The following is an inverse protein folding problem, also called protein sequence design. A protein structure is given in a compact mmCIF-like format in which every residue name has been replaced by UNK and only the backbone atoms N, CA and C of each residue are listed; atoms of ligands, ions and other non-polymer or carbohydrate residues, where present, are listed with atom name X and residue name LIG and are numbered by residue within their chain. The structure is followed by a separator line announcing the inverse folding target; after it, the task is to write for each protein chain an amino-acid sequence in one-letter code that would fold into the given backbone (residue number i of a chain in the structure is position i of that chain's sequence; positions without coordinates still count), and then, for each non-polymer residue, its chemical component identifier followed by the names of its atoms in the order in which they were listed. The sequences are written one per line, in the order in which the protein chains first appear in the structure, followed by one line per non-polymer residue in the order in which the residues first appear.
data_IF_660265295911
#
_entry.id   IF_660265295911
#
_cell.length_a   1.000
_cell.length_b   1.000
_cell.length_c   1.000
_cell.angle_alpha   90.00
_cell.angle_beta   90.00
_cell.angle_gamma   90.00
#
_symmetry.space_group_name_H-M   'P 1'
#
loop_
_entity.id
_entity.type
_entity.pdbx_description
1 polymer ?
#
# COMPACT_ATOMS: atom_id res chain seq x y z
N UNK A 1 -65.07 -5.44 -62.74
CA UNK A 1 -64.16 -4.71 -62.15
C UNK A 1 -64.18 -5.01 -60.15
N UNK A 2 -63.11 -4.85 -60.08
CA UNK A 2 -62.92 -5.77 -58.69
C UNK A 2 -61.81 -6.23 -57.67
N UNK A 3 -60.87 -6.22 -58.59
CA UNK A 3 -59.19 -7.24 -58.19
C UNK A 3 -58.38 -6.08 -57.60
N UNK A 4 -58.25 -5.02 -57.80
CA UNK A 4 -57.15 -3.82 -57.56
C UNK A 4 -57.61 -3.20 -55.99
N UNK A 5 -58.59 -3.36 -55.43
CA UNK A 5 -59.34 -2.94 -54.14
C UNK A 5 -58.56 -3.41 -53.05
N UNK A 6 -58.17 -5.58 -53.07
CA UNK A 6 -58.37 -6.18 -52.10
C UNK A 6 -56.61 -6.64 -51.78
N UNK A 7 -55.59 -5.49 -53.20
CA UNK A 7 -54.34 -5.91 -53.40
C UNK A 7 -53.61 -4.90 -52.26
N UNK A 8 -54.35 -3.67 -52.23
CA UNK A 8 -54.22 -2.37 -51.62
C UNK A 8 -54.44 -2.37 -49.94
N UNK A 9 -54.78 -3.02 -49.65
CA UNK A 9 -56.20 -3.09 -48.40
C UNK A 9 -54.82 -3.87 -47.40
N UNK A 10 -54.62 -5.29 -48.30
CA UNK A 10 -53.39 -6.38 -47.92
C UNK A 10 -52.05 -5.67 -47.74
N UNK A 11 -51.53 -4.81 -48.67
CA UNK A 11 -50.31 -4.70 -48.22
C UNK A 11 -50.36 -3.58 -47.24
N UNK A 12 -51.09 -2.40 -47.12
CA UNK A 12 -51.26 -1.21 -45.61
C UNK A 12 -51.64 -2.19 -44.22
N UNK A 13 -52.32 -3.50 -44.33
CA UNK A 13 -51.83 -3.82 -43.31
C UNK A 13 -50.69 -4.28 -42.74
N UNK A 14 -50.06 -5.01 -43.39
CA UNK A 14 -48.41 -5.18 -43.43
C UNK A 14 -47.17 -4.69 -43.17
N UNK A 15 -47.82 -3.46 -43.20
CA UNK A 15 -46.80 -2.05 -43.42
C UNK A 15 -47.38 -1.91 -42.25
N UNK A 16 -48.57 -1.84 -41.39
CA UNK A 16 -48.55 -1.11 -40.26
C UNK A 16 -48.64 -2.12 -38.80
N UNK A 17 -48.66 -3.24 -39.42
CA UNK A 17 -47.94 -4.78 -38.77
C UNK A 17 -46.65 -4.68 -38.16
N UNK A 18 -45.62 -4.20 -39.51
CA UNK A 18 -44.06 -4.12 -39.52
C UNK A 18 -43.65 -2.45 -38.88
N UNK A 19 -44.07 -1.70 -39.16
CA UNK A 19 -44.00 -0.15 -38.42
C UNK A 19 -44.50 -0.17 -36.85
N UNK A 20 -44.96 -1.51 -36.30
CA UNK A 20 -45.38 -1.52 -35.15
C UNK A 20 -44.21 -2.30 -34.55
N UNK A 21 -43.87 -3.38 -35.14
CA UNK A 21 -42.92 -4.20 -34.82
C UNK A 21 -41.51 -3.56 -34.51
N UNK A 22 -41.47 -2.47 -35.83
CA UNK A 22 -39.98 -1.38 -35.42
C UNK A 22 -40.38 -0.32 -34.13
N UNK A 23 -41.25 -0.06 -33.98
CA UNK A 23 -41.45 1.10 -32.79
C UNK A 23 -40.93 -0.24 -31.62
N UNK A 24 -41.72 -1.04 -31.22
CA UNK A 24 -41.66 -2.22 -30.40
C UNK A 24 -40.15 -2.00 -30.06
N UNK A 25 -39.37 -2.68 -31.31
CA UNK A 25 -37.87 -3.03 -31.41
C UNK A 25 -36.71 -1.54 -30.85
N UNK A 26 -37.50 -0.58 -31.33
CA UNK A 26 -36.58 0.75 -30.84
C UNK A 26 -36.54 1.18 -29.14
N UNK A 27 -38.55 0.81 -28.58
CA UNK A 27 -38.48 0.88 -27.42
C UNK A 27 -37.36 0.40 -26.54
N UNK A 28 -37.48 -1.19 -27.24
CA UNK A 28 -36.80 -2.18 -26.52
C UNK A 28 -35.32 -2.07 -26.36
N UNK A 29 -35.08 -1.32 -27.59
CA UNK A 29 -33.72 -0.79 -27.72
C UNK A 29 -33.34 0.28 -26.69
N UNK A 30 -34.01 1.04 -26.23
CA UNK A 30 -33.92 2.52 -25.78
C UNK A 30 -34.15 2.26 -24.28
N UNK A 31 -35.07 1.11 -23.59
CA UNK A 31 -35.23 0.57 -22.30
C UNK A 31 -33.85 0.14 -22.15
N UNK A 32 -33.27 -1.01 -23.17
CA UNK A 32 -32.01 -1.61 -23.04
C UNK A 32 -31.02 -0.54 -22.49
N UNK A 33 -30.63 0.46 -23.16
CA UNK A 33 -29.50 1.68 -23.10
C UNK A 33 -29.82 2.40 -21.56
N UNK A 34 -31.00 2.87 -21.48
CA UNK A 34 -31.33 3.22 -20.09
C UNK A 34 -31.50 2.03 -19.18
N UNK A 35 -31.56 1.24 -19.15
CA UNK A 35 -30.80 -0.02 -17.55
C UNK A 35 -29.65 0.04 -17.58
N UNK A 36 -29.15 0.22 -18.54
CA UNK A 36 -27.69 -0.15 -18.62
C UNK A 36 -26.90 0.92 -18.11
N UNK A 37 -27.38 2.21 -18.23
CA UNK A 37 -26.65 3.58 -18.23
C UNK A 37 -26.90 3.41 -16.05
N UNK A 38 -28.23 2.77 -16.10
CA UNK A 38 -28.25 3.06 -14.43
C UNK A 38 -27.62 2.13 -13.77
N UNK A 39 -27.66 0.91 -14.18
CA UNK A 39 -26.49 0.45 -13.58
C UNK A 39 -25.59 0.39 -13.57
N UNK A 40 -24.47 1.55 -14.10
CA UNK A 40 -23.00 2.16 -13.99
C UNK A 40 -23.44 2.87 -13.36
N UNK A 41 -24.01 4.01 -13.01
CA UNK A 41 -24.56 5.26 -12.44
C UNK A 41 -24.36 4.91 -10.70
N UNK A 42 -25.73 3.79 -10.90
CA UNK A 42 -26.32 4.06 -9.59
C UNK A 42 -25.89 2.85 -8.57
N UNK A 43 -25.85 1.36 -9.60
CA UNK A 43 -25.39 -0.17 -9.00
C UNK A 43 -23.80 -0.02 -8.46
N UNK A 44 -23.43 0.25 -9.23
CA UNK A 44 -21.67 -0.18 -9.52
C UNK A 44 -21.38 0.69 -7.99
N UNK A 45 -21.49 1.79 -7.62
CA UNK A 45 -21.05 2.29 -6.29
C UNK A 45 -21.00 1.85 -4.93
N UNK A 46 -22.28 0.84 -5.23
CA UNK A 46 -23.12 0.19 -3.79
C UNK A 46 -22.61 -1.00 -3.71
N UNK A 47 -22.39 -2.00 -4.94
CA UNK A 47 -21.54 -3.46 -4.93
C UNK A 47 -19.99 -2.92 -4.45
N UNK A 48 -19.44 -1.73 -5.21
CA UNK A 48 -18.21 -1.09 -4.70
C UNK A 48 -18.28 -1.23 -3.36
N UNK A 49 -18.99 -0.81 -2.90
CA UNK A 49 -19.23 -0.25 -1.25
C UNK A 49 -19.04 -1.87 -0.22
N UNK A 50 -20.48 -2.37 -1.01
CA UNK A 50 -20.32 -3.83 -0.55
C UNK A 50 -19.24 -4.98 -0.48
N UNK A 51 -18.43 -4.85 -1.35
CA UNK A 51 -17.18 -6.05 -1.62
C UNK A 51 -15.84 -5.29 -0.55
N UNK A 52 -15.98 -4.03 -0.53
CA UNK A 52 -15.01 -3.50 0.44
C UNK A 52 -15.56 -3.27 1.56
N UNK A 53 -16.55 -3.02 1.95
CA UNK A 53 -16.83 -3.77 3.43
C UNK A 53 -16.24 -5.34 4.19
N UNK A 54 -16.69 -6.03 3.07
CA UNK A 54 -16.22 -7.72 2.88
C UNK A 54 -14.72 -7.88 3.44
N UNK A 55 -13.85 -7.05 2.67
CA UNK A 55 -12.31 -7.13 2.57
C UNK A 55 -11.68 -6.18 4.13
N UNK A 56 -12.23 -5.19 4.08
CA UNK A 56 -11.98 -4.14 4.86
C UNK A 56 -11.96 -4.69 6.28
N UNK A 57 -13.43 -5.25 6.88
CA UNK A 57 -13.52 -5.99 8.05
C UNK A 57 -12.62 -6.66 8.41
N UNK A 58 -11.36 -7.14 7.98
CA UNK A 58 -10.73 -7.59 8.64
C UNK A 58 -10.87 -6.96 9.81
N UNK A 59 -11.11 -8.21 10.59
CA UNK A 59 -11.35 -7.74 12.13
C UNK A 59 -9.64 -8.03 12.99
N UNK A 60 -9.30 -6.84 12.68
CA UNK A 60 -8.10 -7.07 13.80
C UNK A 60 -8.45 -7.07 14.72
N UNK A 61 -8.04 -8.17 15.52
CA UNK A 61 -8.14 -8.44 17.02
C UNK A 61 -6.72 -7.58 17.94
N UNK A 62 -5.83 -7.57 17.16
CA UNK A 62 -4.48 -6.55 17.46
C UNK A 62 -4.87 -5.46 17.60
N UNK A 63 -5.17 -4.65 18.88
CA UNK A 63 -5.24 -3.22 18.72
C UNK A 63 -4.08 -2.30 18.37
N UNK A 64 -2.87 -3.07 18.53
CA UNK A 64 -1.26 -1.99 17.92
C UNK A 64 -1.19 -1.99 16.34
N UNK A 65 -1.95 -2.90 15.71
CA UNK A 65 -2.02 -2.76 14.32
C UNK A 65 -3.27 -1.99 14.09
N UNK A 66 -2.96 -0.83 12.94
CA UNK A 66 -4.16 -0.42 12.46
C UNK A 66 -4.19 -0.35 11.29
N UNK A 67 -5.41 -0.97 10.56
CA UNK A 67 -5.33 -1.20 9.09
C UNK A 67 -6.40 0.36 8.71
N UNK A 68 -5.72 0.30 7.46
CA UNK A 68 -5.76 1.55 6.67
C UNK A 68 -6.38 1.31 5.25
N UNK A 69 -7.03 2.45 4.77
CA UNK A 69 -6.99 2.80 3.29
C UNK A 69 -6.12 3.34 2.83
N UNK A 70 -6.69 3.30 1.18
CA UNK A 70 -5.66 3.88 0.10
C UNK A 70 -5.51 5.48 0.06
N UNK A 71 -6.66 6.32 0.94
CA UNK A 71 -6.48 7.60 1.24
C UNK A 71 -5.20 7.76 2.66
N UNK A 72 -5.62 7.13 3.39
CA UNK A 72 -4.51 7.17 4.61
C UNK A 72 -3.38 6.87 4.37
N UNK A 73 -3.23 5.50 3.31
CA UNK A 73 -1.98 5.15 2.99
C UNK A 73 -0.90 6.28 2.37
N UNK A 74 -1.84 6.62 1.47
CA UNK A 74 -1.42 8.32 0.38
C UNK A 74 -0.95 9.28 1.37
N UNK A 75 -1.38 9.56 2.67
CA UNK A 75 -0.71 10.91 3.49
C UNK A 75 0.17 9.89 4.06
N UNK A 76 0.21 9.06 5.00
CA UNK A 76 1.29 8.34 5.63
C UNK A 76 2.51 8.35 4.86
N UNK A 77 3.00 8.26 3.24
CA UNK A 77 3.96 8.18 2.66
C UNK A 77 4.34 9.42 2.76
N UNK A 78 3.62 10.64 3.18
CA UNK A 78 4.36 11.78 3.37
C UNK A 78 4.55 12.62 4.72
N UNK A 79 4.51 11.56 5.70
CA UNK A 79 4.52 11.52 7.05
C UNK A 79 6.11 11.48 7.35
N UNK A 80 6.27 12.28 8.35
CA UNK A 80 8.14 12.09 9.07
C UNK A 80 7.88 11.41 10.29
N UNK A 81 6.96 11.03 10.47
CA UNK A 81 6.74 9.84 12.34
C UNK A 81 7.64 8.77 11.59
N UNK A 82 8.13 8.29 12.53
CA UNK A 82 8.42 6.76 12.45
C UNK A 82 7.62 5.74 12.74
N UNK A 83 7.20 4.22 11.87
CA UNK A 83 6.14 3.79 12.02
C UNK A 83 6.54 2.36 11.32
N UNK A 84 5.85 1.28 10.71
CA UNK A 84 6.06 -0.20 10.63
C UNK A 84 5.04 -0.28 9.73
N UNK A 85 5.29 -0.03 8.45
CA UNK A 85 3.92 -0.60 7.02
C UNK A 85 4.02 -2.00 6.82
N UNK A 86 2.51 -2.35 6.88
CA UNK A 86 2.83 -4.11 6.55
C UNK A 86 1.73 -3.71 5.02
N UNK A 87 2.33 -4.42 4.24
CA UNK A 87 1.65 -4.27 3.10
C UNK A 87 1.81 -6.16 2.21
N UNK A 88 0.22 -5.88 1.90
CA UNK A 88 -0.43 -7.41 1.87
C UNK A 88 -0.63 -7.28 0.49
N UNK A 89 -0.19 -7.49 -0.53
CA UNK A 89 -0.93 -7.98 -1.67
C UNK A 89 -1.22 -9.55 -1.54
N UNK A 90 -2.96 -9.39 -1.69
CA UNK A 90 -3.94 -10.76 -1.55
C UNK A 90 -4.00 -11.19 -2.75
N UNK A 91 -3.42 -10.72 -4.13
CA UNK A 91 -3.44 -11.68 -5.58
C UNK A 91 -2.74 -12.86 -5.36
N UNK A 92 -3.17 -14.08 -5.44
CA UNK A 92 -2.49 -15.65 -5.32
C UNK A 92 -1.34 -15.43 -4.01
N UNK A 93 -1.82 -14.90 -3.00
CA UNK A 93 -0.87 -14.89 -2.24
C UNK A 93 -1.05 -15.91 -1.36
N UNK A 94 -0.66 -17.06 -1.23
CA UNK A 94 -0.93 -18.57 -0.25
C UNK A 94 -0.64 -18.13 1.49
N UNK A 95 0.18 -16.84 1.70
CA UNK A 95 0.93 -16.82 2.68
C UNK A 95 -0.26 -16.03 3.79
N UNK A 96 -1.30 -14.85 3.18
CA UNK A 96 -1.98 -14.20 3.42
C UNK A 96 -2.75 -14.60 5.08
N UNK A 97 -3.19 -15.90 4.70
CA UNK A 97 -4.09 -16.24 6.20
C UNK A 97 -3.38 -16.15 7.18
N UNK A 98 -1.77 -17.16 7.25
CA UNK A 98 -1.18 -17.13 8.13
C UNK A 98 -0.12 -16.49 8.44
N UNK A 99 -0.20 -14.91 7.51
CA UNK A 99 0.20 -13.78 7.71
C UNK A 99 -0.34 -13.15 8.96
N UNK A 100 -2.09 -12.97 8.43
CA UNK A 100 -3.11 -12.55 9.33
C UNK A 100 -3.02 -12.77 10.45
N UNK A 101 -3.19 -14.27 10.99
CA UNK A 101 -2.93 -14.85 12.08
C UNK A 101 -1.75 -14.70 13.23
N UNK A 102 -0.67 -14.52 12.55
CA UNK A 102 0.41 -13.72 13.17
C UNK A 102 0.60 -12.30 13.41
N UNK A 103 0.18 -11.55 12.60
CA UNK A 103 -0.80 -10.07 12.85
C UNK A 103 -1.50 -9.84 14.35
N UNK A 104 -2.79 -10.76 13.97
CA UNK A 104 -3.85 -11.02 15.38
C UNK A 104 -3.11 -10.84 16.69
N UNK A 105 -1.96 -11.83 16.47
CA UNK A 105 -1.47 -12.33 17.98
C UNK A 105 -0.51 -10.61 18.52
N UNK A 106 -1.06 -10.16 19.43
CA UNK A 106 -0.40 -8.95 20.25
C UNK A 106 1.57 -9.27 20.78
N UNK A 107 1.58 -10.22 21.13
CA UNK A 107 2.62 -10.87 21.49
C UNK A 107 3.91 -10.76 20.47
N UNK A 108 3.67 -10.78 18.98
CA UNK A 108 4.66 -11.12 18.00
C UNK A 108 4.67 -9.59 17.45
N UNK A 109 4.49 -8.71 18.19
CA UNK A 109 4.54 -7.24 18.31
C UNK A 109 4.79 -6.25 19.33
N UNK A 110 4.42 -7.18 20.35
CA UNK A 110 4.80 -6.49 22.24
C UNK A 110 6.22 -5.78 22.09
N UNK A 111 7.35 -5.72 21.39
CA UNK A 111 8.42 -5.19 21.66
C UNK A 111 8.25 -3.71 20.82
N UNK A 112 7.83 -3.70 19.16
CA UNK A 112 7.71 -2.39 18.43
C UNK A 112 6.86 -1.02 19.27
N UNK A 113 7.85 -0.12 19.23
CA UNK A 113 7.51 0.62 20.15
C UNK A 113 6.18 1.65 18.88
N UNK A 114 6.75 1.79 17.59
CA UNK A 114 6.31 2.57 17.01
C UNK A 114 5.44 2.14 15.99
N UNK A 115 4.01 2.96 16.27
CA UNK A 115 2.48 2.71 15.24
C UNK A 115 3.15 1.40 14.28
N UNK A 116 2.19 0.55 13.92
CA UNK A 116 2.04 -0.69 13.37
C UNK A 116 0.68 -0.24 12.15
N UNK A 117 1.05 0.05 10.96
CA UNK A 117 -0.25 -0.01 9.74
C UNK A 117 -0.11 -0.97 8.87
N UNK A 118 -1.74 -1.40 8.52
CA UNK A 118 -1.55 -2.48 7.93
C UNK A 118 -2.79 -2.23 6.36
N UNK A 119 -1.65 -2.23 5.51
CA UNK A 119 -2.95 -2.01 4.04
C UNK A 119 -2.92 -2.96 3.23
N UNK A 120 -3.43 -3.51 2.75
CA UNK A 120 -4.41 -4.52 1.76
C UNK A 120 -4.95 -3.68 0.42
N UNK A 121 -3.86 -3.49 -0.81
CA UNK A 121 -4.31 -2.64 -1.75
C UNK A 121 -5.73 -3.82 -2.60
N UNK A 122 -6.39 -3.26 -2.71
CA UNK A 122 -7.16 -4.02 -3.64
C UNK A 122 -7.74 -4.23 -4.63
N UNK A 123 -7.40 -2.40 -5.41
CA UNK A 123 -7.56 -2.30 -7.04
C UNK A 123 -6.19 -1.57 -7.56
N UNK A 124 -5.26 -0.70 -6.70
CA UNK A 124 -4.47 -0.06 -7.27
C UNK A 124 -3.16 -0.91 -6.51
N UNK A 125 -2.97 -1.89 -6.99
CA UNK A 125 -1.72 -2.86 -6.45
C UNK A 125 -1.01 -3.05 -7.20
N UNK A 126 -0.72 -2.36 -8.52
CA UNK A 126 0.34 -2.29 -9.82
C UNK A 126 0.98 -1.04 -9.41
N UNK A 127 0.08 -0.14 -8.80
CA UNK A 127 0.76 1.05 -8.48
C UNK A 127 1.50 1.17 -7.22
N UNK A 128 1.21 0.44 -6.67
CA UNK A 128 1.67 0.35 -4.83
C UNK A 128 2.93 -0.15 -4.92
N UNK A 129 3.22 -1.30 -5.93
CA UNK A 129 4.36 -2.47 -6.31
C UNK A 129 4.96 -1.27 -6.98
N UNK A 130 4.64 -0.19 -8.14
CA UNK A 130 5.95 0.36 -8.34
C UNK A 130 6.54 1.43 -7.67
N UNK A 131 5.43 2.17 -7.13
CA UNK A 131 5.64 3.28 -5.96
C UNK A 131 7.05 2.86 -5.14
N UNK A 132 6.50 1.42 -4.30
CA UNK A 132 7.42 0.90 -3.29
C UNK A 132 8.54 0.22 -3.51
N UNK A 133 8.56 0.10 -5.33
CA UNK A 133 8.85 -0.98 -5.77
C UNK A 133 9.18 -2.58 -5.30
N UNK A 134 7.95 -2.82 -4.75
CA UNK A 134 7.66 -4.16 -4.17
C UNK A 134 8.11 -5.28 -5.02
N UNK A 135 9.14 -6.06 -4.51
CA UNK A 135 10.14 -7.13 -4.93
C UNK A 135 8.94 -8.75 -4.86
N UNK A 136 8.34 -8.54 -3.55
CA UNK A 136 7.20 -9.97 -2.90
C UNK A 136 5.92 -9.30 -2.52
N UNK A 137 4.53 -10.36 -2.35
CA UNK A 137 3.55 -10.27 -1.81
C UNK A 137 3.31 -9.66 -0.30
N UNK A 138 4.31 -9.78 0.13
CA UNK A 138 3.74 -9.48 1.81
C UNK A 138 5.43 -8.46 2.13
N UNK A 139 5.18 -7.15 2.82
CA UNK A 139 6.30 -6.35 2.94
C UNK A 139 5.87 -5.75 4.23
N UNK A 140 7.33 -6.04 4.80
CA UNK A 140 7.05 -4.70 6.24
C UNK A 140 7.99 -4.05 5.91
N UNK A 141 7.76 -2.80 6.42
CA UNK A 141 8.40 -1.91 5.68
C UNK A 141 8.70 -0.38 7.05
N UNK A 142 10.27 -0.58 7.27
CA UNK A 142 10.35 0.69 8.69
C UNK A 142 10.69 1.74 8.05
N UNK A 143 9.75 2.38 8.61
CA UNK A 143 10.16 3.76 8.12
C UNK A 143 10.47 4.74 9.19
N UNK A 144 11.77 5.86 8.93
CA UNK A 144 12.34 6.60 9.78
C UNK A 144 12.60 8.17 9.35
N UNK A 145 11.71 8.80 9.85
CA UNK A 145 11.58 10.49 8.85
C UNK A 145 11.55 10.78 8.10
N UNK A 146 10.35 9.77 7.87
CA UNK A 146 9.73 9.27 6.18
C UNK A 146 10.59 8.96 5.22
N UNK A 147 11.81 8.40 5.19
CA UNK A 147 12.12 7.51 5.06
C UNK A 147 12.39 6.19 5.30
N UNK A 148 11.76 5.21 4.42
CA UNK A 148 12.40 3.48 4.18
C UNK A 148 13.92 4.00 4.50
N UNK A 149 13.97 2.33 5.36
CA UNK A 149 15.31 2.13 6.60
C UNK A 149 15.57 0.66 6.49
N UNK A 150 14.94 -0.03 6.28
CA UNK A 150 14.84 -1.36 6.38
C UNK A 150 13.53 -1.54 6.07
N UNK A 151 13.22 -3.22 5.30
CA UNK A 151 12.21 -4.14 5.19
C UNK A 151 12.35 -5.25 4.98
N UNK A 152 11.59 -6.27 4.95
CA UNK A 152 11.69 -7.47 5.05
C UNK A 152 10.09 -7.66 3.74
N UNK A 153 10.84 -8.90 2.72
CA UNK A 153 10.04 -8.87 1.89
C UNK A 153 9.89 -10.61 1.58
N UNK A 154 8.71 -10.86 1.54
CA UNK A 154 8.97 -12.55 1.62
C UNK A 154 7.33 -12.85 0.52
N UNK A 155 7.30 -13.74 -0.14
CA UNK A 155 5.74 -14.23 -0.62
C UNK A 155 4.95 -15.56 0.07
N UNK A 156 6.21 -16.69 1.08
CA UNK A 156 5.86 -17.59 1.17
C UNK A 156 5.89 -17.43 3.34
N UNK A 157 4.91 -17.67 3.72
CA UNK A 157 4.92 -17.86 5.31
C UNK A 157 4.75 -19.00 5.82
N UNK A 158 6.18 -19.63 6.15
CA UNK A 158 5.81 -21.17 7.02
C UNK A 158 4.84 -21.49 7.90
N UNK A 159 4.36 -22.99 7.98
CA UNK A 159 3.35 -23.40 9.11
C UNK A 159 3.64 -23.61 10.25
N UNK A 160 4.84 -23.26 10.46
CA UNK A 160 5.54 -24.19 11.51
C UNK A 160 5.54 -22.76 12.53
N UNK A 161 6.02 -23.38 14.10
CA UNK A 161 6.36 -22.27 15.17
C UNK A 161 7.54 -22.00 14.49
N UNK A 162 8.90 -22.33 13.98
CA UNK A 162 10.22 -21.66 13.80
C UNK A 162 9.82 -20.36 12.46
N UNK A 163 8.91 -20.79 11.68
CA UNK A 163 8.73 -19.49 11.23
C UNK A 163 8.46 -18.01 11.61
N UNK A 164 7.09 -18.49 12.63
CA UNK A 164 6.71 -17.36 13.17
C UNK A 164 7.78 -16.50 14.41
N UNK A 165 8.86 -17.27 14.97
CA UNK A 165 10.12 -16.72 15.58
C UNK A 165 11.24 -16.32 15.06
N UNK A 166 11.40 -16.81 13.74
CA UNK A 166 11.87 -16.27 12.79
C UNK A 166 11.06 -15.04 12.27
N UNK A 167 10.20 -14.88 11.74
CA UNK A 167 9.40 -13.57 11.48
C UNK A 167 9.25 -12.55 12.72
N UNK A 168 9.41 -13.21 13.93
CA UNK A 168 8.89 -12.05 14.95
C UNK A 168 10.71 -11.59 15.22
N UNK A 169 11.91 -12.25 15.29
CA UNK A 169 12.85 -11.66 15.77
C UNK A 169 13.50 -10.63 14.39
N UNK A 170 12.82 -11.11 13.12
CA UNK A 170 13.45 -10.33 11.81
C UNK A 170 12.68 -9.08 12.35
N UNK A 171 11.42 -8.60 12.89
CA UNK A 171 10.60 -7.74 13.18
C UNK A 171 11.21 -6.83 14.35
N UNK A 172 11.51 -7.60 14.94
CA UNK A 172 12.47 -7.05 16.39
C UNK A 172 13.54 -6.08 15.44
N UNK A 173 14.73 -6.71 15.25
CA UNK A 173 15.63 -6.28 14.29
C UNK A 173 15.59 -5.23 13.38
N UNK A 174 14.27 -5.25 12.36
CA UNK A 174 13.76 -4.11 11.86
C UNK A 174 13.29 -2.92 12.45
N UNK A 175 13.01 -2.98 13.90
CA UNK A 175 12.64 -1.84 14.03
C UNK A 175 13.50 -1.23 15.37
N UNK A 176 14.69 -1.94 15.79
CA UNK A 176 15.78 -1.59 16.83
C UNK A 176 16.92 -2.57 15.94
N UNK A 177 17.60 -1.46 14.48
CA UNK A 177 18.46 -2.02 13.78
C UNK A 177 20.00 -2.28 14.77
N UNK A 178 20.91 -3.15 14.78
CA UNK A 178 22.08 -3.32 15.09
C UNK A 178 22.95 -2.18 14.80
N UNK A 179 23.06 -1.11 15.54
CA UNK A 179 24.65 -0.31 14.94
C UNK A 179 25.23 -0.82 15.02
N UNK A 180 25.97 -0.88 13.40
CA UNK A 180 27.43 -1.42 13.15
C UNK A 180 28.14 -0.62 14.09
N UNK A 181 29.03 -1.37 15.08
CA UNK A 181 30.12 -0.23 15.88
C UNK A 181 31.20 -0.43 14.38
N UNK A 182 31.72 0.75 14.42
CA UNK A 182 32.75 1.03 13.45
C UNK A 182 34.12 1.09 14.07
N UNK A 183 34.97 0.20 14.07
CA UNK A 183 35.75 -0.37 14.29
C UNK A 183 36.62 1.08 14.16
N UNK A 184 37.89 1.74 15.45
CA UNK A 184 38.39 3.05 15.31
C UNK A 184 39.44 2.64 14.36
N UNK A 185 39.23 3.79 13.03
CA UNK A 185 40.29 3.70 12.07
C UNK A 185 41.39 4.56 12.72
N UNK A 186 42.74 3.95 12.80
CA UNK A 186 43.67 4.48 13.22
C UNK A 186 44.55 5.11 11.96
N UNK A 187 44.39 6.35 12.18
CA UNK A 187 44.87 7.39 11.14
C UNK A 187 46.27 7.31 11.54
N UNK A 188 47.53 6.83 11.13
CA UNK A 188 48.85 6.99 10.92
C UNK A 188 48.94 7.94 11.29
N UNK A 189 49.56 9.08 12.22
CA UNK A 189 49.57 10.38 11.76
C UNK A 189 51.22 10.66 11.84
N UNK A 190 51.06 10.19 10.33
CA UNK A 190 52.51 11.10 9.73
C UNK A 190 53.08 12.43 10.41
N UNK A 191 53.85 12.19 11.48
CA UNK A 191 54.53 13.46 12.02
C UNK A 191 54.94 13.59 13.06
N UNK A 192 55.77 13.01 13.96
CA UNK A 192 56.45 13.16 15.41
C UNK A 192 55.94 14.98 15.15
N UNK A 193 55.30 14.74 16.10
CA UNK A 193 55.24 16.55 16.70
C UNK A 193 56.86 16.66 17.13
N UNK A 194 57.55 17.56 16.24
CA UNK A 194 58.66 17.70 16.83
C UNK A 194 58.58 18.55 18.20
N UNK A 195 58.88 18.29 19.55
CA UNK A 195 58.73 19.19 20.53
C UNK A 195 60.22 19.70 20.58
N UNK A 196 61.12 19.91 20.12
CA UNK A 196 61.92 20.62 20.13
C UNK A 196 62.55 22.15 19.38
N UNK A 197 60.88 22.44 20.11
CA UNK A 197 60.75 23.53 20.16
C UNK A 197 61.96 25.00 21.06
N UNK A 198 63.13 25.54 20.32
CA UNK A 198 64.21 26.36 20.89
C UNK A 198 63.11 27.71 21.63
N UNK A 199 63.40 27.45 23.18
CA UNK A 199 62.62 28.74 23.84
C UNK A 199 62.65 29.89 23.61
N UNK A 200 63.63 30.46 22.85
CA UNK A 200 64.31 31.60 22.43
C UNK A 200 63.21 32.57 21.85
N UNK A 201 62.02 31.79 20.82
CA UNK A 201 61.44 32.39 20.05
C UNK A 201 60.11 32.85 21.15
N UNK A 202 60.62 34.03 21.43
CA UNK A 202 58.54 34.69 21.96
C UNK A 202 58.01 35.08 20.84
N UNK A 203 56.36 34.13 20.94
CA UNK A 203 55.43 34.53 19.89
C UNK A 203 54.60 34.99 20.98
N UNK A 204 54.43 36.13 20.45
CA UNK A 204 53.43 36.93 21.40
C UNK A 204 51.84 36.61 20.70
N UNK A 205 51.22 36.15 21.86
CA UNK A 205 49.66 35.84 22.28
C UNK A 205 49.01 36.83 22.20
N UNK A 206 48.24 37.69 20.63
CA UNK A 206 47.09 38.40 21.47
C UNK A 206 46.04 38.15 22.11
N UNK A 207 45.73 38.48 23.30
CA UNK A 207 44.65 38.09 24.19
C UNK A 207 43.44 38.56 22.93
N UNK A 208 42.57 38.20 22.96
CA UNK A 208 41.12 38.06 22.80
C UNK A 208 39.86 38.07 24.00
N UNK A 209 39.79 39.57 24.34
CA UNK A 209 38.62 39.99 25.00
C UNK A 209 37.28 39.42 24.27
N UNK A 210 36.47 38.63 25.16
CA UNK A 210 34.99 38.73 24.98
C UNK A 210 34.41 39.78 25.45
N UNK A 211 33.60 40.78 25.02
CA UNK A 211 32.56 41.96 25.53
C UNK A 211 31.56 40.96 25.69
N UNK A 212 31.24 41.25 27.23
CA UNK A 212 29.71 40.53 27.89
C UNK A 212 28.91 41.98 27.50
#
# INVERSE_FOLDING_TARGET
MGQGTKQRVNRNENASKRNKIIIVVLIAFLLAIGINNLFDKTLRPIIRKQQISSVVNLKLKNKKIKAINASQFTKLKSDKSNYLLIIIDNRDNTATNELLKFINQPENFKEVKDPVYLYQPIYQIRTVVADYQLTSKNNLIYFDNGKEKQRIAFDNFGKNGEDINKLQGQIYELVNPVIPQHKPVRVKKDKELDFNVNPNVKKQTKEIYFDN
#
